data_IF_697726880289
#
_entry.id   IF_697726880289
#
_cell.length_a   1.000
_cell.length_b   1.000
_cell.length_c   1.000
_cell.angle_alpha   90.00
_cell.angle_beta   90.00
_cell.angle_gamma   90.00
#
_symmetry.space_group_name_H-M   'P 1'
#
loop_
_entity.id
_entity.type
_entity.pdbx_description
1 polymer ?
#
# COMPACT_ATOMS: atom_id res chain seq x y z
N UNK A 1 -8.90 13.10 5.73
CA UNK A 1 -8.19 12.55 6.21
C UNK A 1 -9.19 11.75 5.92
N UNK A 2 -9.93 10.80 5.63
CA UNK A 2 -10.93 9.86 5.61
C UNK A 2 -11.00 9.49 4.29
N UNK A 3 -11.04 10.26 3.29
CA UNK A 3 -11.15 10.25 1.87
C UNK A 3 -9.15 9.83 1.56
N UNK A 4 -8.47 10.46 2.21
CA UNK A 4 -7.18 9.99 1.66
C UNK A 4 -6.90 8.43 1.63
N UNK A 5 -7.36 7.87 3.47
CA UNK A 5 -7.20 6.62 3.54
C UNK A 5 -8.05 5.75 2.20
N UNK A 6 -9.19 6.34 2.33
CA UNK A 6 -10.26 5.65 1.04
C UNK A 6 -9.37 5.46 -0.27
N UNK A 7 -8.64 6.30 -0.69
CA UNK A 7 -7.92 6.22 -1.84
C UNK A 7 -7.16 5.01 -2.21
N UNK A 8 -6.01 4.76 -1.28
CA UNK A 8 -5.72 3.33 -0.94
C UNK A 8 -6.07 2.18 -1.73
N UNK A 9 -8.16 2.00 -1.49
CA UNK A 9 -8.91 1.26 -2.05
C UNK A 9 -8.67 1.20 -3.70
N UNK A 10 -8.54 2.00 -3.84
CA UNK A 10 -8.83 2.45 -5.62
C UNK A 10 -7.81 2.77 -6.14
N UNK A 11 -6.00 3.11 -5.39
CA UNK A 11 -5.71 3.77 -6.23
C UNK A 11 -4.96 2.58 -7.04
N UNK A 12 -4.78 1.19 -6.46
CA UNK A 12 -3.75 0.14 -7.11
C UNK A 12 -5.16 -0.28 -8.37
N UNK A 13 -6.18 -0.08 -8.26
CA UNK A 13 -7.04 -0.56 -9.69
C UNK A 13 -7.11 0.31 -10.46
N UNK A 14 -7.03 1.95 -10.04
CA UNK A 14 -6.77 3.02 -11.22
C UNK A 14 -5.76 3.00 -11.87
N UNK A 15 -4.31 2.66 -10.87
CA UNK A 15 -3.04 2.58 -11.70
C UNK A 15 -3.24 1.76 -12.82
N UNK A 16 -3.56 -0.10 -12.20
CA UNK A 16 -3.60 -0.95 -12.88
C UNK A 16 -4.22 -0.89 -13.98
N UNK A 17 -5.70 -0.45 -13.72
CA UNK A 17 -6.55 0.24 -14.77
C UNK A 17 -6.14 1.30 -16.01
N UNK A 18 -5.45 2.18 -15.43
CA UNK A 18 -5.06 3.29 -16.76
C UNK A 18 -4.04 2.54 -17.30
N UNK A 19 -3.00 1.33 -16.83
CA UNK A 19 -1.99 0.91 -18.01
C UNK A 19 -2.48 -0.17 -18.21
N UNK A 20 -3.36 -1.32 -18.06
CA UNK A 20 -4.15 -2.26 -18.71
C UNK A 20 -5.06 -1.67 -20.20
N UNK A 21 -5.54 -0.49 -19.87
CA UNK A 21 -6.22 -0.37 -21.06
C UNK A 21 -5.52 0.42 -21.73
N UNK A 22 -4.44 1.15 -21.29
CA UNK A 22 -3.39 1.93 -22.14
C UNK A 22 -2.57 0.86 -22.80
N UNK A 23 -2.88 -0.21 -22.88
CA UNK A 23 -2.34 -1.77 -23.37
C UNK A 23 -0.81 -1.27 -22.76
N UNK A 24 -0.46 -0.80 -22.22
CA UNK A 24 1.15 -1.42 -21.47
C UNK A 24 1.40 -2.28 -20.24
N UNK A 25 1.40 -3.66 -21.17
CA UNK A 25 1.22 -4.61 -20.46
C UNK A 25 2.37 -5.10 -19.50
N UNK A 26 3.77 -4.70 -19.84
CA UNK A 26 4.91 -4.87 -19.26
C UNK A 26 4.66 -3.70 -18.16
N UNK A 27 4.22 -3.09 -18.24
CA UNK A 27 3.89 -1.65 -16.78
C UNK A 27 2.97 -2.36 -15.59
N UNK A 28 1.47 -2.99 -16.60
CA UNK A 28 1.00 -3.33 -16.13
C UNK A 28 1.18 -4.56 -14.85
N UNK A 29 1.86 -5.94 -15.51
CA UNK A 29 2.76 -6.83 -14.93
C UNK A 29 3.39 -6.48 -13.89
N UNK A 30 4.55 -5.28 -14.19
CA UNK A 30 5.48 -4.82 -13.33
C UNK A 30 5.17 -4.29 -12.01
N UNK A 31 3.92 -3.34 -11.92
CA UNK A 31 3.33 -2.52 -10.90
C UNK A 31 2.54 -3.98 -9.95
N UNK A 32 2.02 -5.13 -10.62
CA UNK A 32 1.49 -5.77 -10.20
C UNK A 32 2.01 -6.55 -9.19
N UNK A 33 3.02 -7.11 -9.98
CA UNK A 33 4.35 -8.42 -9.15
C UNK A 33 5.38 -7.53 -8.06
N UNK A 34 5.03 -6.05 -8.35
CA UNK A 34 6.36 -5.44 -7.45
C UNK A 34 5.27 -5.18 -5.79
N UNK A 35 3.53 -4.37 -6.19
CA UNK A 35 3.07 -4.79 -5.48
C UNK A 35 2.92 -5.94 -4.48
N UNK A 36 2.32 -7.34 -5.04
CA UNK A 36 2.18 -8.62 -4.54
C UNK A 36 3.56 -8.98 -3.89
N UNK A 37 4.56 -8.47 -3.84
CA UNK A 37 6.27 -8.88 -3.46
C UNK A 37 6.27 -8.10 -2.38
N UNK A 38 6.09 -6.67 -2.11
CA UNK A 38 5.58 -5.75 -1.44
C UNK A 38 4.68 -6.14 -0.14
N UNK A 39 3.38 -6.56 -0.54
CA UNK A 39 2.26 -7.37 0.18
C UNK A 39 2.64 -8.11 1.25
N UNK A 40 3.66 -9.09 0.44
CA UNK A 40 3.81 -10.48 0.56
C UNK A 40 4.91 -10.39 1.75
N UNK A 41 6.13 -9.18 1.61
CA UNK A 41 7.36 -9.28 2.37
C UNK A 41 6.44 -8.73 4.09
N UNK A 42 5.82 -7.52 3.79
CA UNK A 42 4.80 -7.24 4.99
C UNK A 42 4.28 -8.18 5.44
N UNK A 43 3.53 -9.08 4.74
CA UNK A 43 2.92 -10.04 5.74
C UNK A 43 3.80 -11.09 6.79
N UNK A 44 4.84 -11.14 5.80
CA UNK A 44 5.59 -12.62 6.13
C UNK A 44 5.82 -11.42 7.65
N UNK A 45 6.80 -10.04 7.46
CA UNK A 45 7.83 -9.61 8.60
C UNK A 45 6.27 -9.79 9.59
N UNK A 46 4.95 -9.23 9.75
CA UNK A 46 4.04 -9.41 10.68
C UNK A 46 3.68 -10.89 11.42
N UNK A 47 3.97 -11.98 10.49
CA UNK A 47 4.40 -12.96 11.33
C UNK A 47 4.94 -13.28 12.43
N UNK A 48 5.92 -12.85 12.14
CA UNK A 48 6.93 -12.48 12.86
C UNK A 48 7.05 -11.49 14.05
N UNK A 49 6.44 -10.42 13.72
CA UNK A 49 6.50 -9.46 14.38
C UNK A 49 4.92 -8.95 14.89
N UNK A 50 3.93 -10.02 15.63
CA UNK A 50 2.77 -9.24 15.57
C UNK A 50 2.60 -7.93 16.66
N UNK A 51 2.93 -6.95 15.57
CA UNK A 51 1.93 -5.50 16.74
C UNK A 51 0.82 -5.20 16.53
N UNK A 52 -0.07 -4.85 17.70
CA UNK A 52 -0.96 -4.22 18.00
C UNK A 52 -1.14 -3.32 17.14
N UNK A 53 -2.10 -2.51 16.52
CA UNK A 53 -2.43 -1.03 15.82
C UNK A 53 -2.69 -0.05 16.88
N UNK A 54 -2.63 1.30 16.68
CA UNK A 54 -3.51 1.83 17.62
C UNK A 54 -4.39 2.22 18.34
N UNK A 55 -5.40 1.37 17.50
CA UNK A 55 -6.93 1.38 17.70
C UNK A 55 -7.14 0.33 18.91
N UNK A 56 -6.34 -0.83 18.59
CA UNK A 56 -6.35 -1.06 19.65
C UNK A 56 -5.46 -1.66 21.14
N UNK A 57 -4.46 -1.11 21.06
CA UNK A 57 -3.76 -1.30 21.97
C UNK A 57 -3.40 0.07 22.95
N UNK A 58 -4.18 1.31 22.36
CA UNK A 58 -4.61 2.21 23.03
C UNK A 58 -6.07 3.02 23.26
N UNK A 59 -7.19 1.62 23.39
CA UNK A 59 -8.35 1.97 22.51
C UNK A 59 -8.52 2.94 24.25
N UNK A 60 -8.43 2.46 25.87
CA UNK A 60 -8.50 3.77 26.25
C UNK A 60 -8.01 5.13 26.31
N UNK A 61 -7.52 5.66 25.97
CA UNK A 61 -6.67 6.76 25.55
C UNK A 61 -7.51 7.75 24.46
N UNK A 62 -8.93 7.02 23.40
CA UNK A 62 -9.41 8.04 22.67
C UNK A 62 -10.19 8.47 22.99
N UNK A 63 -10.03 10.09 23.21
CA UNK A 63 -11.02 10.73 24.05
C UNK A 63 -12.80 10.89 22.98
N UNK A 64 -12.94 10.23 22.15
CA UNK A 64 -14.50 10.36 20.84
C UNK A 64 -13.69 9.46 19.47
N UNK A 65 -15.22 9.18 19.09
CA UNK A 65 -14.98 8.50 17.54
C UNK A 65 -14.26 9.78 16.52
N UNK A 66 -14.09 9.08 15.48
CA UNK A 66 -13.94 9.53 13.96
C UNK A 66 -15.31 9.62 13.55
N UNK A 67 -16.04 10.78 14.09
CA UNK A 67 -17.48 11.24 13.61
C UNK A 67 -17.10 11.85 12.57
N UNK A 68 -17.68 11.76 11.08
CA UNK A 68 -18.29 12.41 9.79
C UNK A 68 -19.07 12.05 9.16
N UNK A 69 -18.94 12.61 7.49
CA UNK A 69 -19.93 12.04 6.65
C UNK A 69 -20.43 10.95 6.10
N UNK A 70 -20.79 10.54 5.20
CA UNK A 70 -21.22 9.49 4.48
C UNK A 70 -19.71 8.19 4.53
N UNK A 71 -18.87 9.17 3.82
CA UNK A 71 -17.28 8.73 3.63
C UNK A 71 -16.72 7.90 5.04
N UNK A 72 -16.82 8.68 5.84
CA UNK A 72 -16.51 8.52 7.47
C UNK A 72 -17.39 7.56 7.63
N UNK A 73 -17.97 6.93 7.62
CA UNK A 73 -18.97 5.59 7.80
C UNK A 73 -18.70 4.76 6.92
N UNK A 74 -18.47 4.85 5.48
CA UNK A 74 -18.43 3.93 4.74
C UNK A 74 -17.09 3.48 5.11
N UNK A 75 -15.83 4.04 5.36
CA UNK A 75 -14.03 3.70 5.80
C UNK A 75 -14.48 2.93 7.18
N UNK A 76 -15.52 3.42 8.65
CA UNK A 76 -15.29 2.80 9.39
C UNK A 76 -16.22 1.51 9.45
N UNK A 77 -17.15 1.20 8.59
CA UNK A 77 -17.72 0.32 8.42
C UNK A 77 -16.45 -1.20 7.91
N UNK A 78 -16.03 -0.67 6.60
CA UNK A 78 -14.79 -1.50 5.65
C UNK A 78 -13.56 -1.66 7.21
N UNK A 79 -13.34 -1.00 7.59
CA UNK A 79 -12.33 -1.00 9.39
C UNK A 79 -12.72 -1.86 9.98
N UNK A 80 -14.22 -1.71 10.32
CA UNK A 80 -14.49 -2.61 11.71
C UNK A 80 -14.77 -4.39 10.68
N UNK A 81 -14.87 -4.30 9.74
CA UNK A 81 -14.94 -5.81 9.07
C UNK A 81 -13.19 -6.36 8.60
N UNK A 82 -12.57 -5.33 8.49
CA UNK A 82 -11.26 -5.48 7.94
C UNK A 82 -9.91 -5.59 8.80
N UNK A 83 -10.65 -5.44 10.24
CA UNK A 83 -9.20 -5.12 11.00
C UNK A 83 -8.87 -6.33 11.70
N UNK A 84 -7.26 -6.41 11.46
CA UNK A 84 -7.08 -8.21 12.13
C UNK A 84 -5.62 -7.31 13.48
N UNK A 85 -5.74 -8.48 14.37
CA UNK A 85 -4.96 -7.75 15.17
C UNK A 85 -3.88 -8.01 15.06
N UNK A 86 -2.77 -8.03 15.56
CA UNK A 86 -1.25 -8.25 15.45
C UNK A 86 -0.40 -7.81 13.53
N UNK A 87 -1.40 -7.22 12.62
CA UNK A 87 -0.96 -6.91 11.53
C UNK A 87 -0.73 -5.70 11.32
N UNK A 88 0.05 -4.93 12.28
CA UNK A 88 -0.07 -3.56 12.23
C UNK A 88 1.62 -3.09 11.66
N UNK A 89 2.23 -3.61 11.99
CA UNK A 89 3.82 -3.94 11.23
C UNK A 89 4.12 -4.87 10.56
N UNK A 90 4.93 -4.42 9.65
CA UNK A 90 4.55 -2.73 8.21
C UNK A 90 3.47 -2.78 8.05
N UNK A 91 3.22 -1.44 7.63
CA UNK A 91 1.99 -0.99 6.89
C UNK A 91 1.72 -1.52 5.51
N UNK A 92 0.98 -2.71 5.52
CA UNK A 92 0.74 -3.51 4.38
C UNK A 92 0.48 -2.32 2.91
N UNK A 93 -0.36 -1.48 3.70
CA UNK A 93 -1.18 0.02 2.61
C UNK A 93 -0.39 0.45 2.19
N UNK A 94 0.52 1.08 3.34
CA UNK A 94 1.99 1.44 2.55
C UNK A 94 3.07 0.84 1.99
N UNK A 95 3.23 -0.17 1.74
CA UNK A 95 3.87 -1.06 1.09
C UNK A 95 3.63 -1.59 -0.27
N UNK A 96 2.24 -1.94 -0.10
CA UNK A 96 1.64 -1.69 -1.57
C UNK A 96 1.42 -0.74 -2.52
N UNK A 97 1.40 0.50 -2.08
CA UNK A 97 1.39 1.86 -2.73
C UNK A 97 2.72 2.12 -3.01
N UNK A 98 3.57 2.09 -2.22
CA UNK A 98 4.98 2.54 -2.36
C UNK A 98 5.96 1.57 -3.65
N UNK A 99 5.17 0.47 -3.46
CA UNK A 99 5.55 -0.27 -5.06
C UNK A 99 5.07 -0.18 -6.05
N UNK A 100 3.48 0.14 -5.68
CA UNK A 100 2.96 0.24 -7.36
C UNK A 100 3.36 1.73 -7.80
N UNK A 101 3.68 3.33 -7.02
CA UNK A 101 4.07 4.35 -6.99
C UNK A 101 5.63 4.11 -7.37
N UNK A 102 6.29 3.26 -7.45
CA UNK A 102 7.76 3.39 -7.54
C UNK A 102 7.98 2.37 -9.16
N UNK A 103 6.92 1.38 -9.55
CA UNK A 103 6.44 0.82 -10.58
C UNK A 103 5.68 1.88 -11.58
N UNK A 104 4.81 2.70 -11.36
CA UNK A 104 4.84 4.20 -12.07
C UNK A 104 5.80 4.99 -12.12
N UNK A 105 6.66 5.19 -11.71
CA UNK A 105 7.87 5.85 -11.77
C UNK A 105 8.85 5.36 -12.83
N UNK A 106 8.93 4.04 -12.73
CA UNK A 106 9.08 3.29 -13.84
C UNK A 106 9.24 3.10 -15.17
N UNK A 107 7.66 3.07 -15.45
CA UNK A 107 6.81 2.99 -16.68
C UNK A 107 6.31 4.08 -16.85
N UNK A 108 5.41 5.01 -16.14
CA UNK A 108 4.99 6.22 -16.52
C UNK A 108 4.92 7.27 -15.64
N UNK A 109 6.55 7.77 -16.05
CA UNK A 109 7.00 9.09 -14.71
C UNK A 109 5.20 10.12 -14.56
N UNK A 110 4.59 10.70 -15.40
CA UNK A 110 3.24 11.55 -15.52
C UNK A 110 2.45 10.73 -14.62
N UNK A 111 2.77 9.16 -14.26
CA UNK A 111 1.32 9.09 -13.57
C UNK A 111 1.71 9.05 -11.96
N UNK A 112 3.33 8.52 -11.81
CA UNK A 112 4.10 8.49 -10.62
C UNK A 112 3.76 10.13 -10.22
N UNK A 113 3.72 11.39 -10.89
CA UNK A 113 3.86 12.79 -10.10
C UNK A 113 2.48 12.94 -9.86
N UNK A 114 1.74 12.53 -10.39
CA UNK A 114 0.12 12.73 -10.51
C UNK A 114 -0.47 12.05 -8.76
N UNK A 115 0.13 10.45 -9.02
CA UNK A 115 -0.56 9.83 -7.67
C UNK A 115 0.30 9.94 -6.14
N UNK A 116 2.12 10.69 -6.47
CA UNK A 116 2.62 10.72 -5.26
C UNK A 116 1.72 11.15 -4.19
N UNK A 117 1.24 13.10 -4.34
CA UNK A 117 0.80 13.38 -3.37
C UNK A 117 -0.39 12.52 -2.90
N UNK A 118 -1.43 11.31 -3.27
CA UNK A 118 -2.17 11.22 -2.98
C UNK A 118 -1.64 9.68 -1.85
N UNK A 119 -0.63 9.36 -2.27
CA UNK A 119 -0.01 8.60 -1.50
C UNK A 119 0.34 8.97 -0.56
N UNK A 120 1.32 10.32 -0.31
CA UNK A 120 1.50 10.93 0.91
C UNK A 120 0.38 10.98 1.42
N UNK A 121 -0.66 11.39 0.99
CA UNK A 121 -1.58 11.99 2.29
C UNK A 121 -2.44 10.94 2.73
N UNK A 122 -2.06 9.50 1.57
CA UNK A 122 -2.78 8.25 2.66
C UNK A 122 -1.45 7.71 3.60
N UNK A 123 0.16 7.50 3.61
CA UNK A 123 0.30 7.57 4.72
C UNK A 123 0.26 8.59 6.08
N UNK A 124 -0.09 9.96 5.72
CA UNK A 124 -0.52 10.12 7.12
C UNK A 124 -1.70 9.81 7.62
N UNK A 125 -2.47 9.42 6.61
CA UNK A 125 -4.33 9.14 7.56
C UNK A 125 -4.34 8.27 7.79
N UNK A 126 -3.16 6.86 7.39
CA UNK A 126 -3.64 5.47 8.23
C UNK A 126 -2.80 5.93 9.52
N UNK A 127 -2.40 6.69 9.85
CA UNK A 127 -1.75 7.13 11.33
C UNK A 127 -3.14 8.11 11.48
N UNK A 128 -3.46 8.96 11.41
CA UNK A 128 -4.88 9.75 11.46
C UNK A 128 -6.12 8.89 12.00
N UNK A 129 -6.18 7.57 11.19
CA UNK A 129 -7.45 6.42 11.47
C UNK A 129 -6.89 5.88 12.55
N UNK A 130 -5.78 5.91 13.11
CA UNK A 130 -5.31 5.37 14.10
C UNK A 130 -5.05 3.49 13.80
N UNK A 131 -4.77 2.88 12.46
CA UNK A 131 -4.66 2.01 12.36
C UNK A 131 -3.02 1.39 12.35
N UNK A 132 -2.17 2.78 11.96
CA UNK A 132 -0.66 2.75 11.89
C UNK A 132 -0.09 3.60 13.26
N UNK A 133 1.26 3.29 13.80
CA UNK A 133 2.13 3.97 14.12
C UNK A 133 3.12 4.58 12.63
N UNK A 134 4.06 5.54 13.56
CA UNK A 134 4.48 6.18 12.29
C UNK A 134 5.87 5.44 11.81
N UNK A 135 5.80 4.53 13.02
CA UNK A 135 7.33 3.40 13.04
C UNK A 135 6.74 2.37 11.66
N UNK A 136 5.27 2.40 12.09
CA UNK A 136 4.51 1.10 10.64
C UNK A 136 4.46 1.52 9.28
N UNK A 137 4.95 2.84 9.21
CA UNK A 137 4.49 3.53 7.73
C UNK A 137 5.90 3.95 7.20
N UNK A 138 7.11 3.78 8.23
CA UNK A 138 8.19 3.91 7.63
C UNK A 138 8.58 2.75 7.22
N UNK A 139 7.94 1.33 7.67
CA UNK A 139 8.33 0.48 7.67
C UNK A 139 7.84 -0.49 6.18
N UNK A 140 6.87 0.59 6.13
CA UNK A 140 6.00 -0.27 4.57
C UNK A 140 6.23 0.74 3.94
N UNK A 141 6.94 1.81 4.18
CA UNK A 141 8.05 2.12 2.88
C UNK A 141 8.89 1.19 2.38
N UNK A 142 9.93 1.01 3.51
CA UNK A 142 11.36 0.07 2.86
C UNK A 142 10.69 -1.44 2.55
N UNK A 143 9.42 -2.05 3.24
CA UNK A 143 8.67 -3.40 2.31
C UNK A 143 8.35 -3.12 1.27
N UNK A 144 7.48 -1.65 0.46
CA UNK A 144 7.46 -1.68 -0.59
C UNK A 144 8.30 -0.96 -1.62
N UNK A 145 9.17 -0.57 -0.88
CA UNK A 145 11.01 0.19 -2.00
C UNK A 145 11.19 -1.19 -2.05
N UNK A 146 11.78 -2.47 -1.06
CA UNK A 146 11.95 -3.93 -1.50
C UNK A 146 11.58 -4.51 -2.52
N UNK A 147 10.05 -4.83 -2.50
CA UNK A 147 9.19 -5.19 -3.15
C UNK A 147 9.14 -5.09 -4.53
N UNK A 148 9.44 -3.55 -5.02
CA UNK A 148 10.32 -3.00 -5.93
C UNK A 148 11.06 -3.61 -6.42
N UNK A 149 12.38 -3.54 -6.01
CA UNK A 149 14.00 -4.19 -6.32
C UNK A 149 13.88 -5.25 -6.48
N UNK A 150 13.28 -5.88 -5.36
CA UNK A 150 13.34 -7.56 -5.46
C UNK A 150 12.25 -7.56 -7.47
N UNK A 151 10.92 -7.17 -7.23
CA UNK A 151 10.33 -7.27 -8.72
C UNK A 151 11.71 -6.68 -9.72
N UNK A 152 12.01 -5.74 -9.63
CA UNK A 152 12.77 -5.73 -11.01
C UNK A 152 13.43 -6.80 -11.31
N UNK A 153 14.37 -7.08 -10.01
CA UNK A 153 15.43 -8.13 -10.45
C UNK A 153 15.12 -9.63 -11.06
N UNK A 154 13.45 -9.72 -10.41
CA UNK A 154 12.92 -11.07 -10.98
C UNK A 154 12.70 -11.23 -12.43
N UNK A 155 12.09 -9.85 -12.44
CA UNK A 155 11.46 -9.88 -14.25
C UNK A 155 12.94 -9.71 -15.05
N UNK A 156 13.56 -8.73 -14.51
CA UNK A 156 14.96 -8.77 -15.47
C UNK A 156 15.45 -10.76 -15.71
N UNK A 157 15.38 -11.16 -15.01
CA UNK A 157 16.35 -12.30 -14.38
C UNK A 157 15.25 -13.75 -15.55
N UNK A 158 13.73 -13.22 -15.81
CA UNK A 158 12.55 -13.80 -16.32
C UNK A 158 12.91 -13.59 -18.18
N UNK A 159 13.35 -12.54 -18.41
CA UNK A 159 13.39 -11.82 -19.82
C UNK A 159 14.83 -12.58 -20.20
N UNK A 160 15.77 -12.76 -19.31
CA UNK A 160 17.20 -12.82 -19.34
C UNK A 160 16.84 -14.76 -20.11
N UNK A 161 16.31 -15.05 -19.14
CA UNK A 161 16.06 -16.67 -19.41
C UNK A 161 15.10 -16.89 -20.75
N UNK A 162 14.19 -16.17 -20.86
CA UNK A 162 13.30 -16.17 -22.24
C UNK A 162 14.43 -15.52 -23.43
N UNK A 163 15.09 -15.06 -23.31
CA UNK A 163 15.87 -14.65 -24.60
C UNK A 163 16.79 -15.63 -25.23
N UNK A 164 17.22 -16.73 -24.02
CA UNK A 164 18.36 -17.86 -24.24
C UNK A 164 17.81 -19.24 -24.69
N UNK A 165 16.23 -19.03 -24.52
CA UNK A 165 14.99 -20.45 -25.51
C UNK A 165 14.70 -19.82 -26.11
#
# INVERSE_FOLDING_TARGET
MQFAYFTYFIFLLVLGGILYYGRDWKGYWSVMTYSAIGYGLGYVIAMFFPVQSPWFSMAGMWHGELVGGPLTALVNLIEKCGRVHGAAFPSQHVAGAVAALWGAWRHRRRLFWVFLPFVLCMCVSTVYVRNHYVADVIGGMVTGTLGYVIGVWLMRKQEAVAARA
#
